data_IF_590595630179
#
_entry.id   IF_590595630179
#
_cell.length_a   1.000
_cell.length_b   1.000
_cell.length_c   1.000
_cell.angle_alpha   90.00
_cell.angle_beta   90.00
_cell.angle_gamma   90.00
#
_symmetry.space_group_name_H-M   'P 1'
#
loop_
_entity.id
_entity.type
_entity.pdbx_description
1 polymer ?
#
# COMPACT_ATOMS: atom_id res chain seq x y z
N UNK A 1 5.92 22.24 -10.07
CA UNK A 1 5.94 23.22 -8.42
C UNK A 1 6.48 22.43 -7.59
N UNK A 2 6.61 23.56 -6.72
CA UNK A 2 6.99 22.68 -5.37
C UNK A 2 6.31 22.34 -4.13
N UNK A 3 6.00 20.94 -3.87
CA UNK A 3 5.02 20.15 -2.92
C UNK A 3 5.83 20.05 -1.54
N UNK A 4 5.47 20.54 -0.53
CA UNK A 4 6.11 20.47 0.85
C UNK A 4 5.09 20.25 1.92
N UNK A 5 5.11 18.92 2.80
CA UNK A 5 4.52 18.39 3.71
C UNK A 5 5.26 17.28 4.59
N UNK A 6 4.22 16.77 5.77
CA UNK A 6 4.88 16.26 6.86
C UNK A 6 3.52 15.44 7.08
N UNK A 7 3.84 14.34 7.29
CA UNK A 7 2.73 13.42 8.09
C UNK A 7 3.21 12.73 9.38
N UNK A 8 2.63 13.16 10.48
CA UNK A 8 3.02 12.54 11.70
C UNK A 8 2.80 10.84 12.13
N UNK A 9 3.10 10.21 12.71
CA UNK A 9 2.82 9.05 13.15
C UNK A 9 1.77 8.49 13.88
N UNK A 10 1.27 7.81 12.81
CA UNK A 10 -0.25 7.22 12.97
C UNK A 10 -1.41 7.85 12.39
N UNK A 11 -0.84 9.27 11.55
CA UNK A 11 -1.71 10.11 11.00
C UNK A 11 -2.27 9.46 9.77
N UNK A 12 -3.59 9.59 9.31
CA UNK A 12 -4.16 8.89 8.00
C UNK A 12 -4.20 10.30 7.08
N UNK A 13 -3.62 10.32 6.02
CA UNK A 13 -3.79 11.38 5.41
C UNK A 13 -3.79 11.55 3.57
N UNK A 14 -5.06 12.12 3.47
CA UNK A 14 -5.59 12.01 2.00
C UNK A 14 -4.99 13.01 1.20
N UNK A 15 -4.28 12.99 0.19
CA UNK A 15 -4.25 13.54 -1.24
C UNK A 15 -5.24 13.46 -2.09
N UNK A 16 -6.17 14.33 -2.06
CA UNK A 16 -7.11 14.57 -3.48
C UNK A 16 -6.63 15.89 -4.41
N UNK A 17 -7.56 15.64 -5.11
CA UNK A 17 -6.98 16.22 -6.63
C UNK A 17 -7.48 16.02 -7.91
N UNK A 18 -7.46 16.20 -8.87
CA UNK A 18 -7.92 15.81 -10.51
C UNK A 18 -7.40 14.61 -10.71
N UNK A 19 -7.99 14.26 -11.71
CA UNK A 19 -7.07 13.03 -12.42
C UNK A 19 -6.04 13.95 -12.98
N UNK A 20 -5.07 13.32 -13.35
CA UNK A 20 -3.66 13.81 -14.43
C UNK A 20 -2.90 15.33 -12.87
N UNK A 21 -3.29 15.48 -12.18
CA UNK A 21 -2.79 16.50 -10.73
C UNK A 21 -1.13 16.52 -10.62
N UNK A 22 -0.63 15.08 -10.65
CA UNK A 22 0.21 14.05 -10.45
C UNK A 22 0.36 13.31 -8.73
N UNK A 23 -1.07 12.94 -8.48
CA UNK A 23 -0.82 12.26 -7.07
C UNK A 23 -0.11 10.93 -7.42
N UNK A 24 -0.57 10.01 -8.21
CA UNK A 24 0.25 8.48 -8.47
C UNK A 24 1.48 8.99 -8.36
N UNK A 25 2.28 9.96 -9.11
CA UNK A 25 3.63 10.48 -9.40
C UNK A 25 4.35 11.03 -8.08
N UNK A 26 3.40 11.52 -7.10
CA UNK A 26 4.04 11.84 -6.11
C UNK A 26 4.05 10.70 -5.02
N UNK A 27 3.12 9.71 -5.07
CA UNK A 27 3.09 8.70 -4.03
C UNK A 27 4.40 7.55 -4.61
N UNK A 28 5.09 7.37 -6.08
CA UNK A 28 6.11 6.67 -6.15
C UNK A 28 7.48 7.77 -6.11
N UNK A 29 7.52 8.75 -5.29
CA UNK A 29 8.55 9.41 -4.49
C UNK A 29 8.31 8.50 -3.18
N UNK A 30 7.57 8.28 -2.86
CA UNK A 30 8.23 8.07 -1.34
C UNK A 30 8.75 7.19 -1.27
N UNK A 31 8.77 5.96 -2.46
CA UNK A 31 9.39 4.60 -2.22
C UNK A 31 10.27 4.01 -3.27
N UNK A 32 10.99 5.64 -3.42
CA UNK A 32 12.14 5.91 -4.40
C UNK A 32 12.27 5.00 -6.08
N UNK A 33 10.97 4.96 -6.18
CA UNK A 33 10.28 4.41 -7.69
C UNK A 33 10.94 5.87 -8.65
N UNK A 34 9.90 6.74 -8.22
CA UNK A 34 10.53 7.93 -8.87
C UNK A 34 11.62 8.81 -7.73
N UNK A 35 12.86 9.36 -8.88
CA UNK A 35 13.54 10.55 -7.79
C UNK A 35 13.03 11.61 -8.40
N UNK A 36 13.25 12.99 -7.49
CA UNK A 36 12.67 14.40 -6.91
C UNK A 36 13.41 14.82 -8.11
N UNK A 37 13.06 15.50 -8.89
CA UNK A 37 14.29 16.48 -9.41
C UNK A 37 15.28 17.45 -8.43
N UNK A 38 13.91 18.08 -7.60
CA UNK A 38 14.64 18.94 -6.78
C UNK A 38 14.00 18.50 -5.63
N UNK A 39 14.27 19.34 -3.99
CA UNK A 39 14.26 18.82 -3.06
C UNK A 39 14.63 17.77 -2.07
N UNK A 40 13.44 16.77 -1.30
CA UNK A 40 14.44 16.07 0.16
C UNK A 40 12.96 15.09 0.36
N UNK A 41 13.03 13.84 0.15
CA UNK A 41 11.96 13.15 0.54
C UNK A 41 12.59 12.30 1.91
N UNK A 42 12.09 12.10 3.10
CA UNK A 42 12.21 11.65 4.15
C UNK A 42 11.57 10.88 4.36
N UNK A 43 11.02 9.64 4.76
CA UNK A 43 10.47 8.49 5.01
C UNK A 43 10.86 7.73 6.30
N UNK A 44 9.67 7.68 7.78
CA UNK A 44 10.32 7.06 8.86
C UNK A 44 11.68 8.16 9.43
N UNK A 45 11.53 9.36 9.08
CA UNK A 45 13.26 9.73 9.72
C UNK A 45 14.52 9.29 8.80
N UNK A 46 14.67 8.30 7.76
CA UNK A 46 15.69 8.52 6.80
C UNK A 46 15.04 9.33 5.66
N UNK A 47 16.22 9.80 5.14
CA UNK A 47 16.54 10.37 3.74
C UNK A 47 16.79 9.94 2.27
N UNK A 48 15.47 9.66 1.61
CA UNK A 48 15.67 9.05 0.13
C UNK A 48 16.53 9.41 -0.28
N UNK A 49 17.95 8.47 -0.66
CA UNK A 49 19.14 8.08 -1.48
C UNK A 49 19.36 6.87 -1.76
N UNK A 50 19.93 6.86 -2.90
CA UNK A 50 20.55 5.74 -3.56
C UNK A 50 21.05 4.55 -2.22
N UNK A 51 21.62 5.05 -1.27
CA UNK A 51 22.18 3.99 -0.17
C UNK A 51 21.16 3.66 0.85
N UNK A 52 20.51 4.35 1.00
CA UNK A 52 18.93 4.33 2.13
C UNK A 52 17.93 3.69 1.31
N UNK A 53 18.09 3.51 -0.26
CA UNK A 53 16.27 2.64 -0.88
C UNK A 53 15.97 1.43 -0.35
N UNK A 54 16.96 0.59 -0.14
CA UNK A 54 16.47 -0.73 0.43
C UNK A 54 15.90 -0.33 2.10
N UNK A 55 16.19 0.17 2.63
CA UNK A 55 15.54 0.67 3.90
C UNK A 55 14.23 1.38 3.77
N UNK A 56 13.91 2.24 3.13
CA UNK A 56 12.96 3.10 2.79
C UNK A 56 12.16 1.83 2.20
N UNK A 57 12.15 0.79 1.06
CA UNK A 57 11.52 0.14 0.67
C UNK A 57 10.80 -0.89 2.07
N UNK A 58 11.38 -1.32 3.08
CA UNK A 58 10.62 -1.98 3.57
C UNK A 58 10.26 -1.17 4.82
N UNK A 59 10.30 0.03 4.84
CA UNK A 59 9.68 0.75 5.76
C UNK A 59 8.36 1.45 5.10
N UNK A 60 7.80 1.48 3.74
CA UNK A 60 7.02 2.09 2.87
C UNK A 60 6.33 0.31 2.38
N UNK A 61 5.45 0.45 2.16
CA UNK A 61 4.65 -0.60 1.54
C UNK A 61 3.77 0.34 0.68
N UNK A 62 3.30 0.54 -0.80
CA UNK A 62 3.19 0.83 -1.67
C UNK A 62 1.71 -0.13 -2.36
N UNK A 63 0.88 0.19 -2.21
CA UNK A 63 -0.54 -0.41 -3.15
C UNK A 63 -0.77 0.37 -4.33
N UNK A 64 -0.52 -0.32 -4.98
CA UNK A 64 -1.25 0.29 -6.68
C UNK A 64 -2.56 0.52 -6.82
N UNK A 65 -3.22 1.59 -7.85
CA UNK A 65 -4.03 1.49 -8.29
C UNK A 65 -4.77 0.01 -9.07
N UNK A 66 -3.87 -0.18 -9.68
CA UNK A 66 -4.31 -1.47 -10.28
C UNK A 66 -3.81 -2.77 -10.24
N UNK A 67 -4.81 -3.61 -9.11
CA UNK A 67 -4.20 -5.15 -8.58
C UNK A 67 -3.23 -5.61 -9.59
N UNK A 68 -3.47 -5.60 -10.50
CA UNK A 68 -2.93 -6.86 -11.70
C UNK A 68 -1.34 -6.01 -11.88
N UNK A 69 -1.17 -5.27 -11.69
CA UNK A 69 -0.01 -4.39 -12.11
C UNK A 69 1.33 -5.09 -10.55
N UNK A 70 0.43 -5.64 -9.56
CA UNK A 70 1.14 -6.06 -8.23
C UNK A 70 1.16 -7.41 -8.26
N UNK A 71 -0.31 -8.19 -8.88
CA UNK A 71 0.14 -9.49 -9.01
C UNK A 71 0.28 -10.38 -9.72
N UNK A 72 1.42 -10.75 -9.18
CA UNK A 72 2.27 -11.68 -10.88
C UNK A 72 2.65 -13.39 -10.42
N UNK A 73 2.38 -13.93 -9.59
CA UNK A 73 2.86 -14.88 -8.85
C UNK A 73 1.79 -15.96 -8.92
N UNK A 74 2.28 -17.57 -9.52
CA UNK A 74 0.87 -18.82 -9.49
C UNK A 74 0.09 -18.82 -8.77
N UNK A 75 0.38 -18.67 -7.57
CA UNK A 75 -0.58 -18.25 -6.13
C UNK A 75 -0.44 -17.26 -5.68
N UNK A 76 -1.52 -16.80 -4.82
CA UNK A 76 -1.83 -15.79 -4.04
C UNK A 76 -0.23 -15.84 -2.33
N UNK A 77 -0.71 -17.22 -2.06
CA UNK A 77 0.49 -17.53 -0.88
C UNK A 77 2.07 -17.17 -1.28
N UNK A 78 2.25 -17.57 -2.84
CA UNK A 78 3.53 -17.10 -3.57
C UNK A 78 3.80 -15.27 -3.31
N UNK A 79 2.84 -14.62 -3.63
CA UNK A 79 2.61 -13.34 -3.96
C UNK A 79 2.96 -12.37 -2.69
N UNK A 80 1.94 -13.10 -1.88
CA UNK A 80 2.25 -12.43 -0.57
C UNK A 80 3.86 -12.49 0.43
N UNK A 81 4.35 -14.12 -0.20
CA UNK A 81 5.34 -14.36 0.40
C UNK A 81 6.48 -13.59 -0.30
N UNK A 82 6.43 -13.04 -1.56
CA UNK A 82 7.59 -12.44 -2.43
C UNK A 82 8.08 -11.43 -1.77
N UNK A 83 7.43 -10.32 -1.39
CA UNK A 83 8.22 -9.04 -0.05
C UNK A 83 8.80 -9.88 1.01
N UNK A 84 8.42 -11.00 2.30
CA UNK A 84 9.61 -10.82 2.89
C UNK A 84 10.85 -11.81 2.34
N UNK A 85 10.39 -12.94 1.16
CA UNK A 85 11.44 -14.03 0.50
C UNK A 85 12.70 -12.79 0.30
N UNK A 86 12.42 -11.49 -0.48
CA UNK A 86 13.22 -10.89 -0.71
C UNK A 86 13.80 -10.08 0.81
N UNK A 87 13.11 -9.68 1.40
CA UNK A 87 13.93 -9.10 3.19
C UNK A 87 14.91 -10.42 3.51
N UNK A 88 15.27 -11.98 2.95
CA UNK A 88 15.91 -12.77 2.95
C UNK A 88 15.58 -12.87 4.62
N UNK A 89 14.20 -12.96 5.16
CA UNK A 89 13.52 -13.78 6.08
C UNK A 89 14.17 -15.14 6.37
N UNK A 90 13.91 -15.98 7.90
CA UNK A 90 14.16 -17.16 7.89
C UNK A 90 12.58 -17.57 7.59
N UNK A 91 12.46 -19.50 6.79
CA UNK A 91 11.49 -19.30 6.19
C UNK A 91 10.32 -19.46 6.70
N UNK A 92 9.98 -20.14 8.59
CA UNK A 92 9.27 -19.61 9.62
C UNK A 92 8.65 -18.40 9.54
N UNK A 93 9.65 -17.55 9.46
CA UNK A 93 9.13 -16.22 9.63
C UNK A 93 8.36 -15.67 8.21
N UNK A 94 8.57 -16.01 7.34
CA UNK A 94 7.92 -15.85 6.17
C UNK A 94 6.62 -16.29 6.39
N UNK A 95 6.36 -17.65 6.71
CA UNK A 95 5.25 -18.23 6.79
C UNK A 95 4.09 -17.74 7.40
N UNK A 96 4.37 -17.31 8.61
CA UNK A 96 4.05 -16.08 9.94
C UNK A 96 3.05 -15.17 9.12
N UNK A 97 4.42 -14.30 8.67
CA UNK A 97 3.48 -13.16 8.09
C UNK A 97 2.83 -12.97 7.14
N UNK A 98 3.09 -14.32 6.06
CA UNK A 98 1.60 -13.99 5.27
C UNK A 98 0.61 -14.89 5.94
N UNK A 99 0.73 -15.48 6.67
CA UNK A 99 -0.84 -16.29 7.30
C UNK A 99 -1.16 -14.73 7.69
N UNK A 100 -0.43 -14.25 8.58
CA UNK A 100 -0.61 -13.20 9.68
C UNK A 100 -1.39 -11.77 8.95
N UNK A 101 -0.40 -11.53 7.20
CA UNK A 101 -1.08 -10.74 6.32
C UNK A 101 -2.46 -11.33 5.31
N UNK A 102 -2.79 -12.40 4.92
CA UNK A 102 -4.07 -13.04 4.79
C UNK A 102 -4.94 -13.01 5.48
N UNK A 103 -4.93 -13.21 6.77
CA UNK A 103 -5.82 -13.38 7.80
C UNK A 103 -6.33 -11.72 8.17
N UNK A 104 -5.44 -10.75 8.31
CA UNK A 104 -5.49 -9.76 8.34
C UNK A 104 -6.79 -9.28 7.48
N UNK A 105 -6.47 -9.53 6.30
CA UNK A 105 -7.22 -8.83 4.88
C UNK A 105 -8.33 -9.82 4.51
N UNK A 106 -8.83 -11.05 5.06
CA UNK A 106 -9.71 -11.80 5.23
C UNK A 106 -9.57 -12.81 4.10
N UNK A 107 -8.85 -12.69 3.76
CA UNK A 107 -8.18 -13.83 2.16
C UNK A 107 -7.67 -15.18 2.23
N UNK A 108 -7.18 -15.65 3.04
CA UNK A 108 -6.66 -16.37 3.77
C UNK A 108 -7.18 -18.21 3.44
N UNK A 109 -8.47 -18.53 2.59
CA UNK A 109 -9.06 -19.40 2.10
C UNK A 109 -8.72 -19.21 0.96
N UNK A 110 -8.01 -17.76 0.07
CA UNK A 110 -7.49 -17.84 -1.13
C UNK A 110 -5.93 -18.13 -1.57
N UNK A 111 -5.38 -18.55 -0.18
CA UNK A 111 -4.01 -18.63 -0.34
C UNK A 111 -3.49 -19.76 -1.50
N UNK A 112 -4.24 -20.73 -2.05
CA UNK A 112 -3.89 -21.33 -3.05
C UNK A 112 -4.49 -21.37 -4.53
N UNK A 113 -5.03 -20.12 -4.46
CA UNK A 113 -5.66 -19.82 -5.64
C UNK A 113 -4.51 -18.80 -6.55
N UNK A 114 -5.12 -18.98 -7.99
CA UNK A 114 -4.17 -18.26 -9.08
C UNK A 114 -4.97 -16.87 -8.82
N UNK A 115 -4.16 -15.70 -8.60
CA UNK A 115 -4.44 -13.92 -8.13
C UNK A 115 -5.50 -13.62 -9.67
N UNK A 116 -5.05 -14.24 -10.81
CA UNK A 116 -5.81 -14.58 -12.23
C UNK A 116 -7.62 -15.01 -12.03
N UNK A 117 -7.83 -15.72 -11.18
CA UNK A 117 -9.10 -15.89 -11.12
C UNK A 117 -10.11 -15.31 -10.31
N UNK A 118 -9.22 -14.27 -9.33
CA UNK A 118 -10.08 -13.53 -8.20
C UNK A 118 -10.68 -12.65 -8.54
N UNK A 119 -11.82 -12.10 -7.86
CA UNK A 119 -12.88 -10.98 -7.99
C UNK A 119 -11.85 -9.48 -7.75
N UNK A 120 -12.04 -8.44 -8.47
CA UNK A 120 -11.45 -7.24 -8.45
C UNK A 120 -11.00 -6.95 -6.99
N UNK A 121 -12.45 -6.94 -6.06
CA UNK A 121 -11.85 -6.78 -4.90
C UNK A 121 -11.34 -7.96 -3.98
N UNK A 122 -11.37 -8.85 -4.27
CA UNK A 122 -10.43 -10.29 -3.95
C UNK A 122 -8.68 -9.56 -3.85
N UNK A 123 -8.90 -9.78 -5.58
CA UNK A 123 -7.34 -8.75 -5.83
C UNK A 123 -6.65 -8.01 -5.05
N UNK A 124 -7.73 -6.53 -4.53
CA UNK A 124 -7.35 -6.00 -3.90
C UNK A 124 -7.14 -5.91 -2.55
N UNK A 125 -7.67 -7.15 -1.82
CA UNK A 125 -7.49 -7.56 -0.43
C UNK A 125 -5.84 -8.00 -0.68
N UNK A 126 -5.52 -9.59 -1.81
CA UNK A 126 -4.50 -9.44 -1.78
C UNK A 126 -3.40 -8.79 -2.01
N UNK A 127 -3.41 -7.66 -3.04
CA UNK A 127 -2.60 -6.79 -3.06
C UNK A 127 -1.88 -5.96 -1.77
N UNK A 128 -3.18 -5.74 -0.83
CA UNK A 128 -2.99 -5.17 0.06
C UNK A 128 -2.21 -6.06 1.14
N UNK A 129 -2.65 -7.52 1.33
CA UNK A 129 -1.70 -8.58 2.39
C UNK A 129 -0.27 -8.52 1.55
N UNK A 130 -0.07 -8.31 0.67
CA UNK A 130 1.41 -8.51 0.08
C UNK A 130 2.27 -7.39 -0.10
N UNK A 131 1.77 -6.19 0.74
CA UNK A 131 2.92 -5.26 1.13
C UNK A 131 2.19 -5.47 2.57
N UNK A 132 1.77 -5.44 3.18
CA UNK A 132 1.29 -6.09 4.93
C UNK A 132 2.70 -6.94 5.60
N UNK A 133 2.33 -8.05 4.66
CA UNK A 133 3.21 -9.12 5.00
C UNK A 133 4.85 -8.78 5.05
N UNK A 134 5.19 -7.53 4.72
CA UNK A 134 6.67 -6.94 5.37
C UNK A 134 6.84 -5.75 5.69
N UNK A 135 5.37 -5.87 7.04
CA UNK A 135 5.64 -5.16 7.99
C UNK A 135 6.02 -3.84 7.73
N UNK A 136 5.34 -2.75 6.77
CA UNK A 136 5.47 -1.43 6.76
C UNK A 136 5.17 -0.60 7.67
N UNK A 137 6.02 0.52 8.12
CA UNK A 137 5.86 1.68 8.66
C UNK A 137 4.34 2.48 8.35
N UNK A 138 4.73 2.59 7.03
CA UNK A 138 4.08 3.73 6.54
C UNK A 138 3.58 2.78 5.23
N UNK A 139 1.85 2.75 4.81
CA UNK A 139 1.22 2.43 3.96
C UNK A 139 0.69 3.83 3.33
N UNK A 140 1.40 3.74 1.48
CA UNK A 140 1.30 4.55 0.66
C UNK A 140 0.06 3.54 -0.12
N UNK A 141 -1.04 4.42 -0.47
CA UNK A 141 -2.53 3.67 -1.45
C UNK A 141 -2.67 4.67 -2.36
N UNK A 142 -2.78 3.94 -3.98
CA UNK A 142 -3.41 4.90 -4.66
C UNK A 142 -4.38 4.40 -5.17
N UNK A 143 -5.68 5.10 -5.23
CA UNK A 143 -7.00 4.70 -5.66
C UNK A 143 -7.06 3.70 -4.82
N UNK A 144 -7.20 2.98 -3.58
CA UNK A 144 -7.89 1.48 -2.87
C UNK A 144 -9.13 1.21 -2.93
N UNK A 145 -10.19 2.51 -3.52
CA UNK A 145 -11.59 1.83 -4.01
C UNK A 145 -12.24 1.96 -5.65
N UNK A 146 -10.80 2.01 -6.23
CA UNK A 146 -11.08 2.90 -7.57
C UNK A 146 -11.90 1.13 -8.41
N UNK A 147 -12.66 1.03 -9.10
CA UNK A 147 -13.03 -0.03 -9.97
C UNK A 147 -13.85 -1.01 -9.09
N UNK A 148 -14.16 -0.69 -7.61
CA UNK A 148 -14.60 -2.01 -6.91
C UNK A 148 -16.60 -1.41 -7.12
N UNK A 149 -17.03 -2.64 -7.12
CA UNK A 149 -18.57 -2.71 -6.63
C UNK A 149 -18.59 -1.91 -4.88
N UNK A 150 -20.05 -1.16 -4.95
CA UNK A 150 -19.85 -1.19 -3.79
C UNK A 150 -19.62 -1.63 -2.11
N UNK A 151 -19.74 -2.98 -2.30
CA UNK A 151 -19.69 -3.96 -1.35
C UNK A 151 -18.64 -3.96 -1.29
N UNK A 152 -17.43 -4.61 -2.07
CA UNK A 152 -15.96 -4.73 -2.38
C UNK A 152 -15.73 -3.18 -1.65
N UNK A 153 -15.69 -2.07 -2.09
CA UNK A 153 -15.50 -0.97 -1.74
C UNK A 153 -15.26 -0.58 -0.47
N UNK A 154 -16.65 -0.92 0.07
CA UNK A 154 -16.94 -0.93 1.48
C UNK A 154 -16.42 -1.74 2.65
N UNK A 155 -15.58 -2.64 1.92
CA UNK A 155 -15.01 -3.94 2.92
C UNK A 155 -13.43 -3.29 3.46
N UNK A 156 -13.01 -3.01 1.84
CA UNK A 156 -11.73 -2.19 1.96
C UNK A 156 -11.32 -1.20 2.75
N UNK A 157 -12.53 0.16 2.57
CA UNK A 157 -12.41 0.79 3.49
C UNK A 157 -12.39 0.46 5.37
N UNK A 158 -13.70 -0.66 5.34
CA UNK A 158 -13.49 -0.82 6.47
C UNK A 158 -11.99 -1.87 7.45
N UNK A 159 -11.69 -2.33 5.82
CA UNK A 159 -10.08 -2.72 6.41
C UNK A 159 -8.76 -1.63 6.79
N UNK A 160 -9.36 -0.60 5.85
CA UNK A 160 -7.93 0.38 6.02
C UNK A 160 -8.34 0.79 7.34
N UNK A 161 -9.27 1.03 7.71
CA UNK A 161 -9.53 1.51 9.13
C UNK A 161 -9.09 1.26 10.74
N UNK A 162 -9.32 -0.34 10.43
CA UNK A 162 -8.24 -1.07 11.48
C UNK A 162 -7.09 -0.98 11.30
N UNK A 163 -6.65 -0.45 10.16
CA UNK A 163 -4.78 -0.53 10.19
C UNK A 163 -4.38 0.71 10.72
N UNK A 164 -3.11 0.53 12.08
CA UNK A 164 -2.97 1.68 12.82
C UNK A 164 -1.23 2.08 12.32
N UNK A 165 -1.41 2.24 10.95
CA UNK A 165 -0.03 2.48 10.18
C UNK A 165 -0.09 4.21 10.28
N UNK A 166 1.05 4.58 9.91
CA UNK A 166 1.36 5.77 9.36
C UNK A 166 -0.09 5.66 7.48
N UNK A 167 -0.37 6.35 7.19
CA UNK A 167 -1.01 6.13 5.65
C UNK A 167 -1.00 7.56 5.01
N UNK A 168 -0.71 7.43 4.03
CA UNK A 168 -1.42 8.20 2.61
C UNK A 168 -1.85 7.51 1.47
N UNK A 169 -2.78 8.38 1.52
CA UNK A 169 -4.02 7.90 0.51
C UNK A 169 -4.26 8.75 -0.63
N UNK A 170 -3.71 8.51 -1.87
CA UNK A 170 -4.62 9.23 -2.87
C UNK A 170 -5.18 8.96 -3.36
N UNK A 171 -6.48 9.37 -3.68
CA UNK A 171 -7.87 9.48 -3.96
C UNK A 171 -8.83 10.21 -4.44
N UNK A 172 -9.99 9.74 -5.30
CA UNK A 172 -11.13 11.25 -5.40
C UNK A 172 -12.06 10.60 -4.22
N UNK A 173 -12.25 9.16 -3.85
CA UNK A 173 -13.85 9.22 -3.38
C UNK A 173 -13.66 9.79 -1.74
N UNK A 174 -14.03 10.83 -2.12
CA UNK A 174 -14.54 11.52 -0.77
C UNK A 174 -15.38 11.17 0.68
N UNK A 175 -16.22 10.30 0.28
CA UNK A 175 -16.43 9.53 1.48
C UNK A 175 -15.19 8.53 1.61
N UNK A 176 -14.66 7.85 1.55
CA UNK A 176 -13.20 7.69 2.24
C UNK A 176 -12.81 8.44 2.44
N UNK A 177 -12.06 9.55 2.17
CA UNK A 177 -11.65 10.32 2.94
C UNK A 177 -12.37 10.99 4.30
N UNK A 178 -13.83 11.53 4.20
CA UNK A 178 -14.75 11.43 5.09
C UNK A 178 -14.48 10.17 6.44
N UNK A 179 -14.36 9.67 5.63
CA UNK A 179 -14.35 7.58 7.00
C UNK A 179 -13.12 7.78 7.03
N UNK A 180 -12.04 7.99 6.97
CA UNK A 180 -10.92 7.70 7.15
C UNK A 180 -9.81 8.54 7.85
N UNK A 181 -9.51 9.59 7.05
CA UNK A 181 -8.40 10.39 6.57
C UNK A 181 -8.50 11.55 7.96
N UNK A 182 -7.37 11.84 8.76
CA UNK A 182 -7.18 13.01 9.71
C UNK A 182 -7.14 14.60 9.01
N UNK A 183 -6.76 14.46 8.00
CA UNK A 183 -6.21 15.54 7.24
C UNK A 183 -6.09 15.44 5.78
N UNK A 184 -6.27 16.21 4.96
CA UNK A 184 -6.14 16.21 3.48
C UNK A 184 -4.96 17.18 2.92
N UNK A 185 -4.75 16.71 2.23
CA UNK A 185 -3.59 17.27 0.98
C UNK A 185 -4.44 17.83 -0.47
N UNK A 186 -4.72 19.00 -0.95
CA UNK A 186 -5.12 19.31 -2.29
C UNK A 186 -4.36 19.89 -3.26
#
# INVERSE_FOLDING_TARGET
>A
CGVSFCITHGEKVALVGANGAGKSTLLLHTNGLLTPSQGVVVMGGIKLTRRTLPLVRQSVGLVFQDSDNQLFMPTVEEDVAFGPSNMRLEPEEIRRRVTEALDAVGAFDLRGASPFRLSGGQKKRVAIATVLSMEPSVLVMDEPTSNLDPRARRQIIDLIRRFGHTTLIATHDMEMVLDLCDRTIV
#
